data_IF_266335919251
#
_entry.id   IF_266335919251
#
_cell.length_a   1.000
_cell.length_b   1.000
_cell.length_c   1.000
_cell.angle_alpha   90.00
_cell.angle_beta   90.00
_cell.angle_gamma   90.00
#
_symmetry.space_group_name_H-M   'P 1'
#
loop_
_entity.id
_entity.type
_entity.pdbx_description
1 polymer ?
#
# COMPACT_ATOMS: atom_id res chain seq x y z
N UNK A 1 -68.06 27.12 -58.22
CA UNK A 1 -67.40 27.72 -57.57
C UNK A 1 -67.43 27.15 -56.07
N UNK A 2 -66.33 27.05 -55.52
CA UNK A 2 -65.73 25.69 -54.30
C UNK A 2 -65.44 25.14 -55.32
N UNK A 3 -63.98 24.29 -55.37
CA UNK A 3 -62.82 24.55 -54.58
C UNK A 3 -62.16 23.41 -54.16
N UNK A 4 -61.29 22.72 -54.51
CA UNK A 4 -60.91 21.40 -53.85
C UNK A 4 -59.31 21.97 -52.82
N UNK A 5 -59.02 21.00 -52.10
CA UNK A 5 -57.97 20.78 -51.15
C UNK A 5 -58.11 19.90 -50.52
N UNK A 6 -57.31 18.09 -50.92
CA UNK A 6 -55.63 18.14 -50.88
C UNK A 6 -55.25 17.64 -49.87
N UNK A 7 -54.84 16.21 -49.97
CA UNK A 7 -54.34 15.48 -48.70
C UNK A 7 -53.10 15.48 -48.66
N UNK A 8 -52.34 16.04 -47.63
CA UNK A 8 -50.90 15.65 -47.23
C UNK A 8 -50.48 16.53 -45.84
N UNK A 9 -50.59 15.81 -44.71
CA UNK A 9 -49.31 16.17 -43.55
C UNK A 9 -48.98 14.57 -43.12
N UNK A 10 -47.54 14.15 -43.58
CA UNK A 10 -47.31 13.20 -42.74
C UNK A 10 -46.11 13.71 -41.88
N UNK A 11 -46.55 13.61 -40.51
CA UNK A 11 -45.76 13.92 -39.48
C UNK A 11 -44.40 12.85 -39.61
N UNK A 12 -43.66 13.38 -39.43
CA UNK A 12 -42.31 12.96 -39.59
C UNK A 12 -42.14 12.68 -37.94
N UNK A 13 -42.03 12.07 -36.88
CA UNK A 13 -41.75 11.23 -35.66
C UNK A 13 -39.94 11.67 -36.03
N UNK A 14 -39.07 12.77 -35.71
CA UNK A 14 -37.79 12.60 -35.81
C UNK A 14 -37.17 12.31 -34.15
N UNK A 15 -37.28 11.04 -33.99
CA UNK A 15 -36.35 10.25 -32.77
C UNK A 15 -35.58 10.77 -32.40
N UNK A 16 -35.56 12.25 -31.70
CA UNK A 16 -33.63 12.33 -31.12
C UNK A 16 -33.67 10.92 -30.21
N UNK A 17 -32.31 10.29 -31.41
CA UNK A 17 -31.83 9.55 -30.37
C UNK A 17 -30.62 10.52 -29.87
N UNK A 18 -30.74 10.93 -28.51
CA UNK A 18 -29.77 10.90 -27.43
C UNK A 18 -28.64 9.67 -27.08
N UNK A 19 -27.78 9.15 -28.71
CA UNK A 19 -26.89 8.62 -27.47
C UNK A 19 -25.82 9.47 -26.69
N UNK A 20 -26.49 9.63 -25.22
CA UNK A 20 -25.27 9.84 -24.36
C UNK A 20 -24.29 9.01 -24.77
N UNK A 21 -23.08 9.64 -25.86
CA UNK A 21 -21.26 9.26 -25.37
C UNK A 21 -21.59 9.41 -23.89
N UNK A 22 -21.56 8.60 -23.31
CA UNK A 22 -20.68 8.29 -21.79
C UNK A 22 -19.11 8.78 -22.12
N UNK A 23 -19.16 10.20 -22.19
CA UNK A 23 -17.43 10.17 -22.19
C UNK A 23 -16.98 9.92 -20.87
N UNK A 24 -15.65 9.17 -21.15
CA UNK A 24 -15.02 7.97 -20.12
C UNK A 24 -14.45 9.42 -19.35
N UNK A 25 -14.66 9.14 -18.12
CA UNK A 25 -14.38 10.25 -16.83
C UNK A 25 -13.01 10.72 -17.34
N UNK A 26 -12.30 11.69 -17.84
CA UNK A 26 -11.16 12.47 -17.75
C UNK A 26 -10.11 11.89 -16.77
N UNK A 27 -8.64 11.19 -16.92
CA UNK A 27 -7.58 11.02 -15.83
C UNK A 27 -7.12 12.99 -15.72
N UNK A 28 -7.54 13.63 -14.45
CA UNK A 28 -6.83 15.00 -14.55
C UNK A 28 -5.42 14.74 -13.22
N UNK A 29 -5.03 15.79 -12.94
CA UNK A 29 -3.59 15.53 -12.03
C UNK A 29 -4.02 15.16 -10.58
N UNK A 30 -3.25 14.15 -10.03
CA UNK A 30 -3.31 13.56 -8.89
C UNK A 30 -4.87 12.46 -8.49
N UNK A 31 -5.27 12.27 -9.99
CA UNK A 31 -6.20 10.94 -10.24
C UNK A 31 -5.53 9.66 -9.75
N UNK A 32 -5.91 8.79 -9.01
CA UNK A 32 -5.64 6.86 -8.56
C UNK A 32 -6.49 6.70 -9.99
N UNK A 33 -5.21 5.76 -10.33
CA UNK A 33 -5.09 5.06 -11.19
C UNK A 33 -4.78 3.44 -11.21
N UNK A 34 -6.23 2.54 -10.88
CA UNK A 34 -5.72 1.06 -10.53
C UNK A 34 -6.52 0.17 -11.52
N UNK A 35 -5.52 -0.91 -11.78
CA UNK A 35 -5.80 -2.33 -13.25
C UNK A 35 -5.31 -3.53 -12.09
N UNK A 36 -5.84 -4.39 -13.26
CA UNK A 36 -4.78 -5.53 -13.30
C UNK A 36 -6.32 -6.79 -12.44
N UNK A 37 -5.96 -7.56 -11.43
CA UNK A 37 -6.76 -8.80 -11.07
C UNK A 37 -7.79 -7.90 -9.57
N UNK A 38 -9.33 -7.70 -10.26
CA UNK A 38 -10.41 -7.31 -9.86
C UNK A 38 -11.24 -8.39 -8.77
N UNK A 39 -10.63 -9.70 -8.67
CA UNK A 39 -11.65 -10.48 -7.75
C UNK A 39 -12.09 -10.37 -6.46
N UNK A 40 -11.79 -9.69 -5.76
CA UNK A 40 -12.14 -8.61 -4.40
C UNK A 40 -12.44 -7.98 -4.39
N UNK A 41 -12.27 -6.68 -5.72
CA UNK A 41 -12.96 -5.65 -5.68
C UNK A 41 -11.23 -4.62 -5.60
N UNK A 42 -9.92 -5.03 -5.29
CA UNK A 42 -8.66 -4.98 -5.10
C UNK A 42 -8.80 -3.34 -5.86
N UNK A 43 -9.25 -3.28 -7.08
CA UNK A 43 -9.14 -2.14 -7.98
C UNK A 43 -10.16 -1.17 -7.80
N UNK A 44 -10.99 -0.80 -6.49
CA UNK A 44 -11.43 0.04 -5.73
C UNK A 44 -12.63 0.97 -6.79
N UNK A 45 -13.30 0.12 -7.97
CA UNK A 45 -14.22 0.38 -8.95
C UNK A 45 -15.51 0.55 -8.34
N UNK A 46 -15.61 -0.05 -7.33
CA UNK A 46 -17.40 -0.43 -7.06
C UNK A 46 -17.90 -1.81 -6.57
N UNK A 47 -16.88 -2.27 -7.88
CA UNK A 47 -17.22 -3.24 -8.94
C UNK A 47 -16.17 -5.18 -8.56
N UNK A 48 -16.52 -6.00 -8.42
CA UNK A 48 -15.51 -7.16 -8.65
C UNK A 48 -14.92 -7.40 -10.68
N UNK A 49 -13.96 -8.20 -11.07
CA UNK A 49 -13.84 -8.21 -12.19
C UNK A 49 -12.12 -7.46 -12.33
N UNK A 50 -11.58 -7.91 -13.72
CA UNK A 50 -10.52 -7.42 -13.49
C UNK A 50 -10.49 -6.12 -14.56
N UNK A 51 -9.63 -5.28 -14.53
CA UNK A 51 -9.75 -3.62 -14.99
C UNK A 51 -8.46 -3.71 -15.83
N UNK A 52 -8.67 -3.03 -16.93
CA UNK A 52 -7.77 -2.81 -18.09
C UNK A 52 -7.21 -1.00 -17.45
N UNK A 53 -5.80 -0.85 -17.48
CA UNK A 53 -5.30 0.51 -17.36
C UNK A 53 -6.29 1.88 -17.82
N UNK A 54 -6.66 1.61 -19.10
CA UNK A 54 -7.82 2.65 -19.56
C UNK A 54 -9.09 3.12 -19.11
N UNK A 55 -9.51 1.87 -18.14
CA UNK A 55 -10.38 2.35 -17.05
C UNK A 55 -9.71 2.45 -15.62
N UNK A 56 -8.62 2.21 -15.46
CA UNK A 56 -8.06 2.24 -13.83
C UNK A 56 -8.72 3.14 -13.27
N UNK A 57 -9.05 4.56 -13.96
CA UNK A 57 -9.25 5.68 -13.06
C UNK A 57 -10.82 5.38 -11.53
N UNK A 58 -9.93 5.37 -10.61
CA UNK A 58 -10.82 5.38 -9.49
C UNK A 58 -12.05 6.83 -9.54
N UNK A 59 -13.06 6.67 -9.25
CA UNK A 59 -14.58 7.65 -9.64
C UNK A 59 -14.21 8.11 -7.98
N UNK A 60 -14.30 9.47 -8.11
CA UNK A 60 -14.55 9.74 -6.54
C UNK A 60 -13.48 9.61 -5.56
N UNK A 61 -12.40 9.90 -6.20
CA UNK A 61 -11.04 9.16 -5.26
C UNK A 61 -9.73 9.78 -5.76
N UNK A 62 -9.71 10.88 -4.71
CA UNK A 62 -9.47 11.22 -3.23
C UNK A 62 -10.81 11.96 -2.95
N UNK A 63 -11.82 11.47 -2.31
CA UNK A 63 -12.92 12.20 -1.53
C UNK A 63 -12.82 13.67 -1.23
N UNK A 64 -11.82 14.32 -1.47
CA UNK A 64 -11.93 15.79 -1.07
C UNK A 64 -11.74 16.03 -2.36
N UNK A 65 -12.01 17.72 -3.22
CA UNK A 65 -12.00 18.20 -4.07
C UNK A 65 -10.19 18.47 -4.42
N UNK A 66 -9.77 17.99 -5.02
CA UNK A 66 -7.83 18.96 -4.24
C UNK A 66 -6.86 17.83 -3.63
N UNK A 67 -7.23 16.82 -3.10
CA UNK A 67 -6.30 16.08 -2.09
C UNK A 67 -5.81 15.31 -3.38
N UNK A 68 -4.40 14.51 -2.71
CA UNK A 68 -3.15 13.96 -3.95
C UNK A 68 -3.09 13.01 -3.01
N UNK A 69 -2.66 11.72 -3.28
CA UNK A 69 -2.40 10.48 -3.18
C UNK A 69 -0.49 10.93 -2.88
N UNK A 70 0.23 10.83 -1.51
CA UNK A 70 1.55 10.34 -1.45
C UNK A 70 2.16 9.31 -1.17
N UNK A 71 1.27 8.11 -0.66
CA UNK A 71 2.15 6.60 -0.83
C UNK A 71 0.85 5.94 -0.85
N UNK A 72 1.54 4.27 -1.58
CA UNK A 72 0.64 3.38 -1.74
C UNK A 72 1.43 1.97 -1.65
N UNK A 73 0.32 1.35 -1.33
CA UNK A 73 1.08 -0.29 -1.32
C UNK A 73 -0.22 -1.07 -1.96
N UNK A 74 0.18 -2.13 -2.41
CA UNK A 74 -0.96 -3.44 -2.74
C UNK A 74 -0.23 -4.76 -1.81
N UNK A 75 -1.00 -5.47 -1.58
CA UNK A 75 -1.17 -6.42 -0.99
C UNK A 75 -1.60 -7.74 -1.84
N UNK A 76 -1.91 -8.66 -2.03
CA UNK A 76 -2.08 -9.96 -2.77
C UNK A 76 -3.73 -10.08 -2.98
N UNK A 77 -4.48 -8.56 -2.58
CA UNK A 77 -5.87 -9.24 -2.68
C UNK A 77 -6.40 -7.77 -1.95
N UNK A 78 -5.93 -6.81 -1.54
CA UNK A 78 -6.11 -5.49 -1.15
C UNK A 78 -4.92 -4.35 -1.45
N UNK A 79 -5.84 -3.06 -1.18
CA UNK A 79 -4.77 -2.32 -1.67
C UNK A 79 -4.97 -1.16 -0.07
N UNK A 80 -3.94 -0.28 0.04
CA UNK A 80 -3.99 0.64 0.46
C UNK A 80 -3.46 2.27 0.02
N UNK A 81 -3.78 3.53 0.61
CA UNK A 81 -3.17 4.84 0.23
C UNK A 81 -2.71 5.16 0.94
N UNK A 82 -2.34 6.47 1.46
CA UNK A 82 -2.46 7.75 2.00
C UNK A 82 -2.25 9.00 1.21
N UNK A 83 -3.21 9.89 1.69
CA UNK A 83 -3.13 11.31 1.04
C UNK A 83 -1.98 11.77 1.35
N UNK A 84 -1.71 13.47 0.80
CA UNK A 84 -1.17 14.55 1.28
C UNK A 84 -1.49 14.71 2.61
N UNK A 85 -2.13 14.60 3.08
CA UNK A 85 -3.18 15.44 4.27
C UNK A 85 -3.34 14.04 5.55
N UNK A 86 -2.01 12.82 4.98
CA UNK A 86 -2.37 11.93 5.98
C UNK A 86 -3.46 10.99 6.29
N UNK A 87 -4.84 11.28 5.35
CA UNK A 87 -5.93 9.67 5.25
C UNK A 87 -5.44 8.83 4.49
N UNK A 88 -5.86 7.56 5.13
CA UNK A 88 -5.40 6.52 5.18
C UNK A 88 -6.77 5.57 4.41
N UNK A 89 -6.66 5.51 3.14
CA UNK A 89 -7.72 4.30 2.88
C UNK A 89 -6.96 2.94 2.07
N UNK A 90 -8.26 2.11 2.89
CA UNK A 90 -7.84 1.04 2.42
C UNK A 90 -9.41 -0.25 1.75
N UNK A 91 -9.22 -1.04 0.68
CA UNK A 91 -10.23 -1.78 -0.19
C UNK A 91 -9.78 -2.81 -0.66
N UNK A 92 -10.49 -3.27 -1.33
CA UNK A 92 -10.27 -5.29 -1.36
C UNK A 92 -10.80 -6.07 -0.76
N UNK A 93 -10.10 -7.32 -0.19
CA UNK A 93 -10.48 -8.05 0.49
C UNK A 93 -10.27 -7.78 1.77
N UNK A 94 -10.96 -8.05 2.96
CA UNK A 94 -11.23 -7.90 4.72
C UNK A 94 -10.87 -9.10 5.13
N UNK A 95 -11.15 -10.24 4.69
CA UNK A 95 -11.63 -11.52 5.72
C UNK A 95 -10.55 -11.73 6.75
N UNK A 96 -9.37 -11.35 6.23
CA UNK A 96 -8.37 -11.42 8.01
C UNK A 96 -7.97 -10.29 8.00
N UNK A 97 -8.69 -9.00 8.32
CA UNK A 97 -8.69 -7.84 8.67
C UNK A 97 -7.86 -7.03 7.99
N UNK A 98 -7.35 -6.97 7.21
CA UNK A 98 -6.24 -6.61 6.23
C UNK A 98 -6.44 -5.00 5.83
N UNK A 99 -7.64 -4.43 6.06
CA UNK A 99 -8.21 -3.03 5.70
C UNK A 99 -8.38 -2.76 6.70
N UNK A 100 -8.20 -2.96 8.32
CA UNK A 100 -8.20 -2.07 9.29
C UNK A 100 -9.28 -1.48 9.40
N UNK A 101 -10.31 -2.21 9.21
CA UNK A 101 -11.99 -1.40 9.03
C UNK A 101 -12.44 -2.17 10.18
N UNK A 102 -11.83 -2.65 11.45
CA UNK A 102 -12.89 -3.31 12.39
C UNK A 102 -13.64 -4.50 12.46
N UNK A 103 -13.94 -4.85 11.12
CA UNK A 103 -14.74 -5.97 10.72
C UNK A 103 -13.77 -7.32 9.70
N UNK A 104 -14.38 -7.74 8.94
CA UNK A 104 -13.64 -8.79 7.90
C UNK A 104 -14.81 -8.56 6.96
N UNK A 105 -15.22 -7.57 6.08
CA UNK A 105 -15.39 -7.36 5.31
C UNK A 105 -14.99 -7.21 4.36
N UNK A 106 -15.22 -7.39 2.87
CA UNK A 106 -15.02 -6.54 1.71
C UNK A 106 -15.23 -5.31 1.14
N UNK A 107 -14.16 -4.32 0.88
CA UNK A 107 -14.58 -3.39 0.42
C UNK A 107 -13.93 -3.06 -1.10
N UNK A 108 -15.13 -2.97 -1.73
CA UNK A 108 -14.99 -2.12 -3.30
C UNK A 108 -14.77 -1.44 -3.70
N UNK A 109 -14.46 -0.04 -3.17
CA UNK A 109 -14.48 1.25 -2.61
C UNK A 109 -13.31 1.50 -1.72
N UNK A 110 -12.31 2.23 -2.09
CA UNK A 110 -11.44 3.30 -0.96
C UNK A 110 -12.18 3.48 -0.32
N UNK A 111 -11.94 2.63 0.87
CA UNK A 111 -12.93 3.19 2.72
C UNK A 111 -11.66 4.04 3.85
N UNK A 112 -11.87 5.21 4.32
CA UNK A 112 -11.16 5.41 5.35
C UNK A 112 -10.62 4.49 6.32
N UNK A 113 -9.99 4.75 6.87
CA UNK A 113 -9.23 4.08 8.18
C UNK A 113 -8.30 5.23 9.15
N UNK A 114 -8.43 4.80 10.36
CA UNK A 114 -7.77 5.30 11.45
C UNK A 114 -6.71 4.59 12.07
N UNK A 115 -5.31 5.25 11.94
CA UNK A 115 -3.82 4.36 12.73
C UNK A 115 -4.68 4.16 14.21
N UNK A 116 -4.83 5.75 14.74
CA UNK A 116 -5.37 6.20 15.76
C UNK A 116 -6.85 6.32 16.51
N UNK A 117 -7.13 5.96 17.68
CA UNK A 117 -8.67 6.50 18.30
C UNK A 117 -8.21 7.88 18.28
N UNK A 118 -7.37 8.70 18.10
CA UNK A 118 -7.43 10.21 18.03
C UNK A 118 -8.11 10.92 16.92
N UNK A 119 -8.55 11.95 16.82
CA UNK A 119 -8.79 12.72 15.40
C UNK A 119 -7.86 13.35 14.95
N UNK A 120 -6.60 13.21 15.40
CA UNK A 120 -5.54 13.75 14.59
C UNK A 120 -5.20 12.92 14.14
N UNK A 121 -4.56 14.07 12.58
CA UNK A 121 -4.30 12.32 11.87
C UNK A 121 -2.42 12.17 12.13
N UNK A 122 -1.91 11.41 11.86
CA UNK A 122 -0.46 11.05 12.45
C UNK A 122 0.45 11.44 11.26
N UNK A 123 1.49 11.79 11.27
CA UNK A 123 2.69 12.06 9.93
C UNK A 123 2.99 10.56 9.80
N UNK A 124 2.60 10.63 8.33
CA UNK A 124 2.71 8.55 8.03
C UNK A 124 4.26 9.13 6.76
N UNK A 125 5.27 7.97 7.25
CA UNK A 125 6.34 8.01 6.40
C UNK A 125 6.15 6.93 5.49
N UNK A 126 5.39 6.33 5.93
CA UNK A 126 5.31 4.63 4.75
C UNK A 126 4.30 3.85 4.98
N UNK A 127 3.80 3.06 4.00
CA UNK A 127 2.81 1.95 4.64
C UNK A 127 3.14 0.59 3.61
N UNK A 128 2.92 -0.36 3.69
CA UNK A 128 3.60 -1.16 3.19
C UNK A 128 2.16 -2.22 3.29
N UNK A 129 2.16 -3.41 2.35
CA UNK A 129 1.30 -4.47 2.44
C UNK A 129 1.70 -6.29 2.35
N UNK A 130 1.86 -7.10 2.83
CA UNK A 130 2.16 -8.62 2.71
C UNK A 130 0.84 -9.39 1.99
N UNK A 131 1.21 -10.33 1.77
CA UNK A 131 -0.73 -11.20 1.24
C UNK A 131 -1.92 -11.06 1.90
N UNK A 132 -1.92 -10.93 3.56
CA UNK A 132 -2.81 -10.85 4.32
C UNK A 132 -2.40 -9.94 5.07
N UNK A 133 -1.91 -8.94 5.64
CA UNK A 133 -1.84 -8.38 6.30
C UNK A 133 -0.65 -6.71 5.64
N UNK A 134 -1.32 -5.45 6.99
CA UNK A 134 -0.36 -4.10 6.05
C UNK A 134 -0.04 -3.44 7.51
N UNK A 135 1.01 -2.75 7.30
CA UNK A 135 1.61 -2.35 7.92
C UNK A 135 2.12 -0.42 8.04
N UNK A 136 1.63 0.45 8.46
CA UNK A 136 1.99 1.73 8.39
C UNK A 136 2.99 2.42 9.51
N UNK A 137 4.00 3.06 9.46
CA UNK A 137 4.39 3.53 10.34
C UNK A 137 5.56 5.25 10.00
N UNK A 138 5.15 5.74 10.84
CA UNK A 138 5.11 7.38 11.17
C UNK A 138 6.07 7.53 10.75
N UNK A 139 6.72 8.89 10.57
CA UNK A 139 7.74 9.68 11.15
C UNK A 139 8.25 9.77 12.37
N UNK A 140 7.64 10.04 13.45
CA UNK A 140 7.78 9.42 14.63
C UNK A 140 8.93 8.28 15.07
N UNK A 141 8.58 7.52 14.27
CA UNK A 141 9.21 5.90 14.39
C UNK A 141 8.07 4.76 15.04
N UNK A 142 6.48 4.89 15.43
CA UNK A 142 5.44 4.43 15.41
C UNK A 142 5.34 3.38 14.81
N UNK A 143 4.81 2.45 14.60
CA UNK A 143 4.48 1.82 13.77
C UNK A 143 3.40 0.99 14.02
N UNK A 144 1.89 0.86 13.11
CA UNK A 144 0.97 0.38 13.04
C UNK A 144 0.80 -1.09 12.25
N UNK A 145 0.09 -2.24 12.74
CA UNK A 145 -0.31 -3.23 11.93
C UNK A 145 -1.77 -3.85 12.05
N UNK A 146 -2.26 -4.36 11.18
CA UNK A 146 -3.24 -4.72 10.89
C UNK A 146 -3.22 -6.05 9.89
N UNK A 147 -4.49 -6.93 9.92
CA UNK A 147 -4.97 -8.06 9.21
C UNK A 147 -4.36 -9.77 9.66
N UNK A 148 -3.67 -10.47 8.86
CA UNK A 148 -3.45 -11.85 9.45
C UNK A 148 -2.55 -12.04 10.30
N UNK A 149 -2.84 -12.56 11.33
CA UNK A 149 -1.60 -12.82 12.25
C UNK A 149 -0.94 -14.27 12.69
N UNK A 150 -1.30 -15.02 11.94
CA UNK A 150 -1.21 -16.38 12.07
C UNK A 150 0.14 -17.27 12.27
N UNK A 151 1.17 -16.89 11.48
CA UNK A 151 2.54 -16.61 11.85
C UNK A 151 2.89 -15.43 12.59
N UNK A 152 2.20 -14.78 13.85
CA UNK A 152 2.80 -13.35 14.04
C UNK A 152 3.69 -12.49 13.23
N UNK A 153 3.06 -12.20 11.95
CA UNK A 153 4.47 -11.36 10.97
C UNK A 153 3.72 -9.96 11.47
N UNK A 154 2.57 -9.70 12.17
CA UNK A 154 2.17 -8.38 12.32
C UNK A 154 3.26 -7.71 13.69
N UNK A 155 4.23 -8.73 14.65
CA UNK A 155 4.60 -8.00 15.40
C UNK A 155 3.95 -7.22 16.59
N UNK A 156 2.91 -7.61 16.72
CA UNK A 156 2.18 -6.82 17.74
C UNK A 156 2.34 -8.12 19.03
N UNK A 157 2.05 -6.59 20.09
CA UNK A 157 2.55 -6.83 21.32
C UNK A 157 2.39 -8.51 21.85
N UNK A 158 3.51 -9.86 21.44
CA UNK A 158 3.57 -10.79 21.61
C UNK A 158 3.18 -11.54 23.76
N UNK A 159 3.05 -10.30 24.36
CA UNK A 159 2.83 -10.66 25.83
C UNK A 159 1.06 -11.05 25.87
N UNK A 160 0.54 -10.89 25.24
CA UNK A 160 -0.82 -11.06 24.92
C UNK A 160 -1.50 -12.23 24.64
N UNK A 161 -2.19 -12.90 24.83
CA UNK A 161 -2.56 -14.03 25.13
C UNK A 161 -2.81 -14.70 23.51
N UNK A 162 -3.91 -13.56 23.25
CA UNK A 162 -4.10 -14.02 22.03
C UNK A 162 -3.30 -13.27 20.64
N UNK A 163 -2.06 -12.98 20.88
CA UNK A 163 -1.21 -12.94 20.09
C UNK A 163 -1.12 -13.20 18.66
N UNK A 164 -1.75 -14.65 17.96
CA UNK A 164 -1.96 -14.96 17.05
C UNK A 164 -3.23 -14.54 16.44
N UNK A 165 -4.33 -14.26 17.21
CA UNK A 165 -5.43 -13.67 16.04
C UNK A 165 -5.13 -12.57 15.42
N UNK A 166 -5.82 -12.43 14.45
CA UNK A 166 -5.69 -11.47 13.23
C UNK A 166 -5.99 -10.53 13.63
N UNK A 167 -5.51 -8.91 13.32
CA UNK A 167 -6.20 -8.21 14.18
C UNK A 167 -7.08 -7.24 13.18
N UNK A 168 -8.37 -6.61 13.45
CA UNK A 168 -9.12 -6.01 12.59
C UNK A 168 -9.11 -4.73 12.39
N UNK A 169 -8.48 -3.45 13.66
CA UNK A 169 -8.03 -2.51 13.37
C UNK A 169 -6.35 -2.08 13.70
N UNK A 170 -5.95 -1.44 12.82
CA UNK A 170 -4.66 -0.97 13.35
C UNK A 170 -4.12 -0.91 14.77
N UNK A 171 -3.17 -1.74 15.01
CA UNK A 171 -2.32 -1.59 16.50
C UNK A 171 -0.99 -1.38 16.50
N UNK A 172 -0.84 -0.37 17.74
CA UNK A 172 0.58 0.03 17.83
C UNK A 172 1.61 -1.29 17.95
N UNK A 173 2.53 -0.96 17.64
CA UNK A 173 3.50 -1.94 18.09
C UNK A 173 4.54 -1.30 19.00
N UNK A 174 4.21 -1.81 20.35
CA UNK A 174 4.51 -1.69 21.24
C UNK A 174 6.32 -1.73 21.41
N UNK A 175 6.96 -2.45 20.74
CA UNK A 175 8.10 -3.11 20.96
C UNK A 175 9.14 -2.16 20.34
N UNK A 176 8.40 -1.13 19.63
CA UNK A 176 9.82 -0.10 18.59
C UNK A 176 9.13 1.27 19.19
N UNK A 177 8.75 1.37 19.91
CA UNK A 177 8.30 2.84 20.76
C UNK A 177 9.36 3.37 21.35
N UNK A 178 10.72 2.35 21.47
CA UNK A 178 11.91 2.98 21.55
C UNK A 178 12.96 3.23 20.85
N UNK A 179 12.39 2.65 19.67
CA UNK A 179 13.72 2.08 18.43
C UNK A 179 12.68 3.35 16.98
N UNK A 180 13.34 3.73 17.00
CA UNK A 180 12.97 4.56 15.65
C UNK A 180 13.03 3.59 14.57
N UNK A 181 11.51 3.28 13.97
CA UNK A 181 11.61 2.31 12.74
C UNK A 181 11.82 3.24 11.51
N UNK A 182 12.40 3.26 10.78
CA UNK A 182 12.26 4.25 9.52
C UNK A 182 12.18 3.56 8.17
N UNK A 183 11.96 2.33 7.97
CA UNK A 183 10.97 1.66 6.64
C UNK A 183 10.76 -0.04 7.29
N UNK A 184 9.44 -0.10 6.60
CA UNK A 184 9.23 -1.48 7.09
C UNK A 184 9.03 -2.21 5.48
N UNK A 185 9.02 -3.32 5.35
CA UNK A 185 9.03 -4.33 3.92
C UNK A 185 8.33 -5.28 4.84
N UNK A 186 7.15 -6.05 3.75
CA UNK A 186 6.47 -7.56 4.25
C UNK A 186 6.33 -8.28 2.72
N UNK A 187 6.65 -9.28 3.36
CA UNK A 187 6.79 -10.76 2.43
C UNK A 187 5.47 -11.28 2.31
N UNK A 188 5.13 -12.61 1.98
CA UNK A 188 3.98 -13.43 2.24
C UNK A 188 3.31 -13.51 2.96
N UNK A 189 3.95 -13.48 4.01
CA UNK A 189 3.60 -13.99 5.71
C UNK A 189 4.88 -13.75 6.70
N UNK A 190 5.96 -12.84 6.40
CA UNK A 190 6.78 -12.33 6.92
C UNK A 190 6.98 -10.58 6.95
N UNK A 191 8.00 -10.05 8.06
CA UNK A 191 7.94 -8.72 8.24
C UNK A 191 9.16 -7.83 8.65
N UNK A 192 10.13 -7.30 7.75
CA UNK A 192 11.30 -7.11 8.03
C UNK A 192 11.03 -5.11 8.58
N UNK A 193 11.49 -4.80 9.50
CA UNK A 193 12.07 -3.67 10.46
C UNK A 193 13.26 -3.22 10.17
N UNK A 194 13.51 -1.69 9.45
CA UNK A 194 14.28 -1.08 9.34
C UNK A 194 14.92 -0.02 10.63
N UNK A 195 15.69 -0.10 11.62
CA UNK A 195 16.03 1.09 12.39
C UNK A 195 16.20 2.26 12.55
N UNK A 196 16.37 3.28 12.91
CA UNK A 196 17.34 4.51 12.56
C UNK A 196 19.05 4.52 12.51
N UNK A 197 19.04 3.18 13.65
CA UNK A 197 20.74 2.64 13.75
C UNK A 197 21.01 1.95 12.64
N UNK A 198 20.20 1.54 11.20
CA UNK A 198 20.46 0.75 10.42
C UNK A 198 20.73 -0.97 10.66
N UNK A 199 20.21 -1.19 11.95
CA UNK A 199 19.71 -2.56 11.75
C UNK A 199 18.21 -2.96 11.82
N UNK A 200 18.15 -3.94 11.35
CA UNK A 200 17.44 -4.99 10.75
C UNK A 200 16.33 -6.19 12.19
N UNK A 201 15.40 -6.28 11.76
CA UNK A 201 13.88 -7.28 12.60
C UNK A 201 13.48 -7.77 12.18
N UNK A 202 13.43 -8.92 12.24
CA UNK A 202 12.25 -9.48 11.52
C UNK A 202 11.49 -10.41 11.82
N UNK A 203 10.26 -10.87 12.19
CA UNK A 203 8.93 -11.94 12.06
C UNK A 203 8.48 -12.36 11.63
N UNK A 204 7.47 -13.26 11.97
CA UNK A 204 6.60 -14.12 10.89
C UNK A 204 7.14 -15.02 10.75
N UNK A 205 6.66 -15.94 9.69
CA UNK A 205 7.16 -17.09 8.94
C UNK A 205 8.34 -17.38 8.66
N UNK A 206 8.69 -18.67 8.82
CA UNK A 206 10.34 -18.93 8.26
C UNK A 206 10.82 -20.22 8.16
N UNK A 207 9.70 -20.81 7.26
CA UNK A 207 9.80 -22.15 6.81
C UNK A 207 10.78 -22.09 5.88
N UNK A 208 11.35 -21.07 5.16
CA UNK A 208 12.05 -20.85 3.96
C UNK A 208 13.27 -20.22 4.04
N UNK A 209 13.50 -20.00 5.29
CA UNK A 209 14.89 -19.11 6.18
C UNK A 209 14.42 -17.71 5.75
N UNK A 210 13.34 -17.35 4.97
CA UNK A 210 13.42 -15.81 4.80
C UNK A 210 13.03 -14.74 5.81
N UNK A 211 13.03 -14.74 7.40
CA UNK A 211 13.69 -14.41 8.13
C UNK A 211 15.24 -13.85 8.19
N UNK A 212 15.92 -14.94 7.72
CA UNK A 212 17.81 -14.45 7.32
C UNK A 212 18.00 -15.04 9.25
N UNK A 213 17.38 -15.62 10.14
CA UNK A 213 18.25 -16.19 11.26
C UNK A 213 18.66 -17.35 11.07
N UNK A 214 19.41 -18.20 10.23
CA UNK A 214 20.03 -19.04 10.15
C UNK A 214 19.60 -20.61 10.93
N UNK A 215 17.97 -20.51 11.12
CA UNK A 215 17.34 -21.58 11.53
C UNK A 215 15.90 -21.24 10.59
N UNK A 216 15.21 -22.54 10.74
CA UNK A 216 13.52 -22.39 9.82
C UNK A 216 12.72 -21.91 10.51
N UNK A 217 12.76 -21.65 12.03
CA UNK A 217 11.76 -21.79 12.87
C UNK A 217 11.39 -20.19 12.79
N UNK A 218 9.34 -19.98 12.71
CA UNK A 218 8.93 -18.73 12.50
C UNK A 218 9.50 -17.91 14.40
N UNK A 219 9.47 -16.70 14.05
CA UNK A 219 9.77 -16.09 15.07
C UNK A 219 8.89 -15.01 15.46
N UNK A 220 8.03 -15.35 16.68
CA UNK A 220 6.98 -14.30 17.28
C UNK A 220 6.96 -12.96 17.57
N UNK A 221 8.27 -12.40 17.68
CA UNK A 221 8.70 -11.48 18.38
C UNK A 221 9.34 -10.39 16.99
N UNK A 222 9.93 -9.40 16.87
CA UNK A 222 10.90 -9.37 15.97
C UNK A 222 12.61 -9.40 16.67
N UNK A 223 13.00 -10.18 15.59
CA UNK A 223 14.29 -11.21 16.02
C UNK A 223 15.16 -9.61 15.57
N UNK A 224 16.35 -9.12 16.45
CA UNK A 224 17.52 -8.73 15.45
C UNK A 224 18.08 -9.39 14.88
N UNK A 225 18.68 -9.26 13.71
CA UNK A 225 19.80 -10.08 13.03
C UNK A 225 21.09 -9.10 13.24
N UNK A 226 21.80 -9.52 13.96
CA UNK A 226 23.06 -9.19 15.05
C UNK A 226 24.06 -9.25 13.72
N UNK A 227 24.20 -10.09 12.69
CA UNK A 227 24.94 -10.01 11.44
C UNK A 227 24.94 -9.27 10.42
N UNK A 228 23.19 -8.02 10.66
CA UNK A 228 23.28 -7.31 9.73
C UNK A 228 23.89 -6.14 10.42
N UNK A 229 24.66 -5.00 10.00
CA UNK A 229 25.01 -3.62 10.59
C UNK A 229 25.17 -2.41 9.26
N UNK A 230 24.97 -1.61 9.25
CA UNK A 230 24.69 -0.31 8.59
C UNK A 230 23.94 -0.30 7.27
N UNK A 231 22.85 -0.99 7.66
CA UNK A 231 21.28 -1.12 6.62
C UNK A 231 21.15 0.10 6.64
N UNK A 232 20.96 0.45 5.23
CA UNK A 232 20.06 1.58 4.39
C UNK A 232 18.81 1.17 3.82
N UNK A 233 18.57 0.32 3.49
CA UNK A 233 17.31 -0.32 2.95
C UNK A 233 16.65 -1.88 3.12
N UNK A 234 15.47 -2.03 3.04
CA UNK A 234 15.11 -3.23 3.07
C UNK A 234 14.23 -3.68 1.98
N UNK A 235 13.53 -4.62 1.57
CA UNK A 235 12.98 -5.40 0.40
C UNK A 235 12.21 -6.20 0.57
N UNK A 236 10.93 -7.22 0.26
CA UNK A 236 10.51 -8.32 0.82
C UNK A 236 10.46 -8.90 -0.50
N UNK A 237 10.63 -9.99 -1.28
CA UNK A 237 9.48 -10.34 -2.12
C UNK A 237 8.72 -12.21 -1.03
N UNK A 238 8.31 -12.84 -2.16
CA UNK A 238 7.13 -13.36 -1.22
C UNK A 238 8.03 -14.27 -0.16
N UNK A 239 8.80 -15.30 -0.33
CA UNK A 239 9.70 -15.91 0.52
C UNK A 239 10.85 -15.81 0.68
N UNK A 240 11.53 -14.32 0.37
CA UNK A 240 12.79 -13.91 0.35
C UNK A 240 12.98 -12.79 0.59
N UNK A 241 14.11 -12.13 1.26
CA UNK A 241 14.43 -10.93 1.96
C UNK A 241 15.91 -10.39 1.53
N UNK A 242 15.63 -9.22 1.07
CA UNK A 242 16.70 -7.79 0.85
C UNK A 242 16.98 -7.40 1.80
N UNK A 243 18.58 -6.81 2.06
CA UNK A 243 18.97 -5.39 2.81
C UNK A 243 19.90 -5.19 1.67
N UNK A 244 20.37 -3.69 1.91
CA UNK A 244 21.44 -3.55 1.32
C UNK A 244 22.17 -2.27 2.01
N UNK A 245 23.76 -2.16 2.55
CA UNK A 245 24.31 -1.49 3.13
C UNK A 245 24.90 -0.29 2.56
N UNK A 246 24.94 1.00 3.38
CA UNK A 246 26.18 2.04 2.44
C UNK A 246 24.91 3.10 2.02
N UNK A 247 25.27 4.02 1.29
CA UNK A 247 24.64 5.21 0.50
C UNK A 247 23.50 4.78 -0.34
N UNK A 248 22.65 4.62 0.02
CA UNK A 248 21.80 4.63 -0.99
C UNK A 248 21.23 5.96 -1.12
N UNK A 249 21.16 6.64 -2.54
CA UNK A 249 20.53 7.58 -3.01
C UNK A 249 18.99 7.14 -3.08
N UNK A 250 17.93 7.93 -2.33
CA UNK A 250 16.72 7.55 -2.54
C UNK A 250 16.14 9.18 -3.29
N UNK A 251 15.99 9.18 -4.14
CA UNK A 251 15.40 10.30 -4.91
C UNK A 251 13.71 10.13 -4.98
N UNK A 252 13.24 11.08 -3.75
CA UNK A 252 12.09 11.44 -3.98
C UNK A 252 11.57 12.82 -4.96
N UNK A 253 10.73 12.51 -5.49
CA UNK A 253 10.34 13.82 -6.51
C UNK A 253 10.41 15.10 -6.41
N UNK A 254 10.87 15.70 -5.22
CA UNK A 254 10.58 17.15 -4.65
C UNK A 254 12.12 17.58 -3.78
N UNK A 255 13.12 17.21 -3.89
CA UNK A 255 14.52 18.02 -3.33
C UNK A 255 15.31 17.54 -4.37
N UNK A 256 15.97 17.93 -5.22
CA UNK A 256 17.67 17.72 -5.45
C UNK A 256 18.07 17.96 -4.29
N UNK A 257 19.24 16.89 -3.63
CA UNK A 257 20.20 17.03 -2.67
C UNK A 257 21.54 18.48 -3.25
N UNK A 258 21.41 19.84 -2.69
CA UNK A 258 22.81 20.14 -2.73
C UNK A 258 23.49 19.63 -2.37
N UNK A 259 24.45 18.93 -2.99
CA UNK A 259 25.77 18.13 -2.83
C UNK A 259 26.79 19.04 -2.10
N UNK A 260 26.64 18.76 -0.38
CA UNK A 260 27.97 19.51 0.15
C UNK A 260 29.15 19.27 -0.37
N UNK A 261 30.54 19.32 -1.17
CA UNK A 261 31.89 18.66 -0.84
C UNK A 261 31.86 18.21 0.42
N UNK A 262 32.10 17.10 0.90
CA UNK A 262 32.99 16.79 2.20
C UNK A 262 34.59 16.09 1.42
N UNK A 263 35.27 16.46 1.83
CA UNK A 263 36.97 15.89 1.14
C UNK A 263 36.63 14.54 1.32
N UNK A 264 36.76 13.13 0.81
CA UNK A 264 37.02 11.91 0.45
C UNK A 264 36.91 11.29 -0.14
N UNK A 265 37.03 11.82 -1.78
CA UNK A 265 36.25 10.97 -2.70
C UNK A 265 36.93 9.32 -3.25
N UNK A 266 36.57 8.35 -3.03
CA UNK A 266 36.89 7.00 -3.46
C UNK A 266 36.45 7.03 -4.83
N UNK A 267 37.11 6.88 -5.75
CA UNK A 267 36.76 6.92 -7.22
C UNK A 267 35.79 5.74 -7.64
N UNK A 268 35.33 4.62 -7.26
CA UNK A 268 34.90 3.52 -7.20
C UNK A 268 33.12 3.37 -6.55
N UNK A 269 32.63 4.29 -6.36
CA UNK A 269 31.10 4.31 -5.93
C UNK A 269 29.93 4.15 -7.01
N UNK A 270 30.19 3.35 -7.82
CA UNK A 270 28.61 2.94 -8.09
C UNK A 270 27.42 3.35 -7.84
N UNK A 271 26.69 4.12 -8.43
CA UNK A 271 25.46 4.36 -8.11
C UNK A 271 24.70 3.72 -8.52
N UNK A 272 23.67 3.02 -7.61
CA UNK A 272 22.63 2.10 -7.20
C UNK A 272 21.47 2.76 -7.45
N UNK A 273 20.78 3.19 -8.31
CA UNK A 273 18.90 3.24 -8.43
C UNK A 273 18.17 2.22 -8.07
N UNK A 274 17.54 2.03 -6.56
CA UNK A 274 16.42 1.45 -6.26
C UNK A 274 15.18 1.80 -6.15
N UNK A 275 14.76 2.09 -7.54
CA UNK A 275 13.09 2.06 -6.94
C UNK A 275 12.12 0.98 -7.09
N UNK A 276 12.07 0.83 -5.51
CA UNK A 276 11.69 -0.16 -4.46
C UNK A 276 10.15 0.08 -4.64
N UNK A 277 9.28 0.38 -5.69
CA UNK A 277 7.80 -0.25 -5.64
C UNK A 277 7.75 -2.10 -6.23
N UNK A 278 7.03 -2.46 -5.54
CA UNK A 278 6.98 -3.60 -5.59
C UNK A 278 7.12 -4.65 -7.47
N UNK A 279 7.87 -5.03 -7.66
CA UNK A 279 8.28 -5.31 -8.95
C UNK A 279 7.31 -6.72 -8.98
N UNK A 280 6.09 -6.91 -9.47
CA UNK A 280 5.84 -8.41 -9.26
C UNK A 280 6.34 -8.88 -10.65
N UNK A 281 6.89 -10.32 -10.65
CA UNK A 281 7.64 -10.86 -11.95
C UNK A 281 6.78 -11.58 -11.82
N UNK A 282 6.15 -11.65 -13.08
CA UNK A 282 5.46 -13.04 -13.75
C UNK A 282 6.43 -14.29 -14.02
N UNK A 283 6.17 -15.34 -13.63
CA UNK A 283 6.87 -16.28 -14.31
C UNK A 283 6.31 -17.55 -15.48
N UNK A 284 6.89 -17.75 -16.46
CA UNK A 284 6.33 -17.82 -17.31
C UNK A 284 5.64 -18.88 -17.47
#
# INVERSE_FOLDING_TARGET
MKGSMDLTDIEENGGDDQTKSSESPSVEDGSLLVWGCGEFGQTGQGKVGDVAATEGLVAEFPPKNGARVKLLACGASHSIVVTVENEVYAWGNGHSGQLGCGDKETRLRPTRIYLTDSQELPDIAGVTCGSRHSIAWLTNGNCYSFGNNYYAQLAYNFRIQNYKENQLRPTLLQMFVHRKVVQVACGDRHTLFLTQEGRVAACGNNANGQLGTGEPSDTICPKMLDDLEGVTCIACGSYHSLAATGWVILFSSQQFPILKPCHSYHPDTKMILLLMSKLCYLSS
#
